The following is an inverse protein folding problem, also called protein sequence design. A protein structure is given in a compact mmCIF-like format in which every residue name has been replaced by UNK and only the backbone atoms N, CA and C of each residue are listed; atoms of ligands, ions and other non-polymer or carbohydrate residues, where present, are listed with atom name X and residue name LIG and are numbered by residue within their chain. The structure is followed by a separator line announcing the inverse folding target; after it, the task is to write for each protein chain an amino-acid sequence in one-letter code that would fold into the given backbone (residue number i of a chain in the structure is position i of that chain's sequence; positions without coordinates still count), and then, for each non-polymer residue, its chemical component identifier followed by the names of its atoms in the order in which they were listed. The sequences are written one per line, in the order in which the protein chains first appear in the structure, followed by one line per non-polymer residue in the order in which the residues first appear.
data_IF_997027661951
#
_entry.id   IF_997027661951
#
_cell.length_a   1.000
_cell.length_b   1.000
_cell.length_c   1.000
_cell.angle_alpha   90.00
_cell.angle_beta   90.00
_cell.angle_gamma   90.00
#
_symmetry.space_group_name_H-M   'P 1'
#
loop_
_entity.id
_entity.type
_entity.pdbx_description
1 polymer ?
#
# COMPACT_ATOMS: atom_id res chain seq x y z
N UNK A 1 14.27 -10.26 12.05
CA UNK A 1 13.02 -9.58 12.51
C UNK A 1 12.11 -10.77 12.62
N UNK A 2 11.49 -11.13 13.64
CA UNK A 2 10.36 -11.95 13.36
C UNK A 2 9.01 -11.49 14.02
N UNK A 3 7.78 -11.61 12.87
CA UNK A 3 6.42 -11.50 13.63
C UNK A 3 5.76 -11.83 14.32
N UNK A 4 5.60 -11.64 15.76
CA UNK A 4 5.37 -12.44 16.98
C UNK A 4 3.64 -11.85 17.33
N UNK A 5 2.55 -13.02 17.09
CA UNK A 5 1.34 -12.60 17.42
C UNK A 5 1.23 -12.44 18.92
N UNK A 6 0.35 -11.28 19.46
CA UNK A 6 0.36 -11.15 20.81
C UNK A 6 -0.43 -12.35 21.55
N UNK A 7 -0.61 -13.07 22.42
CA UNK A 7 -1.05 -13.92 23.08
C UNK A 7 -1.99 -13.32 25.03
N UNK A 8 -2.53 -13.92 25.18
CA UNK A 8 -3.18 -13.88 26.62
C UNK A 8 -1.84 -13.58 27.52
N UNK A 9 -2.77 -12.55 28.12
CA UNK A 9 -1.40 -11.80 29.13
C UNK A 9 0.01 -11.43 28.84
N UNK A 10 -0.43 -11.32 27.79
CA UNK A 10 0.77 -10.33 27.05
C UNK A 10 1.14 -9.23 27.48
N UNK A 11 2.09 -8.60 27.59
CA UNK A 11 2.54 -7.02 27.53
C UNK A 11 3.60 -6.77 26.87
N UNK A 12 4.08 -5.45 26.30
CA UNK A 12 5.22 -5.33 25.76
C UNK A 12 6.23 -5.34 26.53
N UNK A 13 6.16 -5.08 27.86
CA UNK A 13 6.87 -6.22 28.62
C UNK A 13 7.92 -7.31 29.06
N UNK A 14 6.92 -8.42 28.57
CA UNK A 14 6.67 -9.79 28.51
C UNK A 14 7.20 -9.83 27.60
N UNK A 15 6.87 -9.34 26.35
CA UNK A 15 7.47 -9.71 25.12
C UNK A 15 8.79 -9.11 24.66
N UNK A 16 8.67 -7.63 25.39
CA UNK A 16 10.55 -7.71 25.13
C UNK A 16 11.39 -8.79 26.08
N UNK A 17 11.87 -8.85 27.03
CA UNK A 17 11.83 -10.12 28.09
C UNK A 17 11.96 -10.83 27.23
N UNK A 18 10.93 -11.43 26.62
CA UNK A 18 11.31 -12.93 26.11
C UNK A 18 11.96 -13.17 24.79
N UNK A 19 11.86 -11.80 24.11
CA UNK A 19 12.96 -11.92 22.75
C UNK A 19 13.89 -11.14 23.13
N UNK A 20 14.39 -10.73 24.44
CA UNK A 20 15.42 -9.87 24.87
C UNK A 20 16.09 -8.76 23.72
N UNK A 21 14.81 -8.17 23.86
CA UNK A 21 15.05 -6.47 23.28
C UNK A 21 14.40 -5.91 24.47
N UNK A 22 13.88 -4.42 24.22
CA UNK A 22 13.47 -3.92 25.01
C UNK A 22 12.28 -3.13 24.68
N UNK A 23 11.41 -2.83 25.48
CA UNK A 23 10.10 -2.33 24.77
C UNK A 23 10.49 -0.63 23.81
N UNK A 24 11.18 0.23 24.27
CA UNK A 24 11.58 1.38 23.02
C UNK A 24 11.76 0.57 21.85
N UNK A 25 12.37 -0.58 21.80
CA UNK A 25 13.25 -1.17 20.48
C UNK A 25 11.94 -1.47 19.90
N UNK A 26 10.67 -2.16 20.45
CA UNK A 26 9.75 -2.60 19.80
C UNK A 26 8.72 -1.58 19.25
N UNK A 27 8.79 -0.56 20.34
CA UNK A 27 8.44 0.74 19.63
C UNK A 27 8.52 1.55 18.26
N UNK A 28 10.17 1.31 18.04
CA UNK A 28 10.69 1.91 17.41
C UNK A 28 10.48 1.55 15.55
N UNK A 29 9.84 -0.10 15.69
CA UNK A 29 9.84 -0.55 14.85
C UNK A 29 8.20 -1.06 14.71
N UNK A 30 7.53 -0.68 15.26
CA UNK A 30 5.75 -0.98 15.30
C UNK A 30 5.23 0.69 15.34
N UNK A 31 4.01 0.16 14.90
CA UNK A 31 3.11 1.72 15.14
C UNK A 31 2.38 1.23 16.23
N UNK A 32 2.42 1.77 17.46
CA UNK A 32 1.62 1.53 18.24
C UNK A 32 1.66 3.05 19.23
N UNK A 33 0.22 2.88 18.97
CA UNK A 33 -0.64 4.37 19.97
C UNK A 33 -0.39 4.48 21.31
N UNK A 34 -1.06 3.32 21.96
CA UNK A 34 -0.72 3.19 23.25
C UNK A 34 -0.47 2.42 23.40
N UNK A 35 0.97 2.53 24.09
CA UNK A 35 2.03 1.18 24.75
C UNK A 35 1.66 0.02 25.68
N UNK A 36 0.49 0.69 26.95
CA UNK A 36 -0.38 -0.38 27.43
C UNK A 36 -1.34 -0.48 26.76
N UNK A 37 -1.71 -0.89 25.73
CA UNK A 37 -2.95 -1.49 25.33
C UNK A 37 -2.50 -1.93 23.75
N UNK A 38 -2.35 -3.44 24.01
CA UNK A 38 -2.05 -4.74 23.14
C UNK A 38 -2.98 -5.56 23.05
N UNK A 39 -3.26 -6.18 22.43
CA UNK A 39 -4.74 -6.89 21.75
C UNK A 39 -4.14 -8.08 21.82
N UNK A 40 -4.56 -9.14 22.22
CA UNK A 40 -4.69 -10.79 21.58
C UNK A 40 -4.70 -10.48 20.43
N UNK A 41 -4.03 -11.31 19.76
CA UNK A 41 -3.97 -11.82 17.98
C UNK A 41 -3.24 -10.50 17.11
N UNK A 42 -2.75 -9.48 18.10
CA UNK A 42 -2.37 -7.92 17.65
C UNK A 42 -0.83 -8.80 17.26
N UNK A 43 -0.16 -8.53 15.47
CA UNK A 43 1.26 -8.69 15.15
C UNK A 43 1.67 -7.78 15.39
N UNK A 44 2.69 -7.80 16.37
CA UNK A 44 3.69 -7.23 16.78
C UNK A 44 5.48 -7.72 15.87
N UNK A 45 5.84 -6.77 15.54
CA UNK A 45 7.56 -6.52 14.48
C UNK A 45 8.29 -6.92 16.20
N UNK A 46 8.89 -7.93 16.51
CA UNK A 46 10.29 -7.99 16.90
C UNK A 46 11.61 -8.49 16.39
N UNK A 47 12.76 -7.47 16.73
CA UNK A 47 14.06 -6.54 16.08
C UNK A 47 14.50 -7.80 16.75
N UNK A 48 15.55 -7.98 15.57
CA UNK A 48 16.51 -8.94 16.10
C UNK A 48 17.45 -8.22 16.71
N UNK A 49 18.11 -9.03 17.85
CA UNK A 49 19.39 -8.49 18.72
C UNK A 49 20.22 -7.71 17.98
N UNK A 50 20.61 -6.94 18.38
CA UNK A 50 22.35 -6.33 17.49
C UNK A 50 21.69 -5.56 16.21
N UNK A 51 20.16 -5.78 15.79
CA UNK A 51 20.35 -4.77 14.57
C UNK A 51 19.30 -3.43 14.98
N UNK A 52 19.56 -2.32 13.85
CA UNK A 52 18.48 -1.18 14.16
C UNK A 52 17.79 -1.75 12.61
N UNK A 53 16.10 -1.62 12.85
CA UNK A 53 15.21 -1.62 11.50
C UNK A 53 14.62 -0.29 11.43
N UNK A 54 14.41 0.41 10.25
CA UNK A 54 13.34 1.75 10.33
C UNK A 54 11.98 0.88 10.49
N UNK A 55 10.94 1.60 11.01
CA UNK A 55 9.70 1.68 11.36
C UNK A 55 8.93 0.84 10.26
N UNK A 56 8.84 -0.68 10.48
CA UNK A 56 8.00 -1.01 9.73
C UNK A 56 6.07 -1.46 9.97
N UNK A 57 5.08 -1.66 9.51
CA UNK A 57 4.32 -0.92 8.99
C UNK A 57 3.71 0.53 8.65
N UNK A 58 2.95 0.90 7.44
CA UNK A 58 2.50 2.11 6.87
C UNK A 58 3.60 3.04 6.13
N UNK A 59 3.78 2.02 4.73
CA UNK A 59 3.67 2.77 3.51
C UNK A 59 3.70 1.98 2.41
N UNK A 60 2.90 2.37 1.57
CA UNK A 60 1.67 3.53 1.24
C UNK A 60 0.73 3.57 2.18
N UNK A 61 0.43 2.46 2.48
CA UNK A 61 -0.73 2.30 3.87
C UNK A 61 -0.95 1.58 4.63
N UNK A 62 -1.68 1.76 5.76
CA UNK A 62 -1.40 1.11 6.97
C UNK A 62 -3.06 1.00 7.46
N UNK A 63 -3.21 -0.42 8.31
CA UNK A 63 -4.44 -1.05 8.74
C UNK A 63 -4.51 -0.72 9.84
N UNK A 64 -5.80 -0.25 10.12
CA UNK A 64 -5.71 0.55 11.66
C UNK A 64 -6.14 -0.71 12.47
N UNK A 65 -5.34 -0.37 13.34
CA UNK A 65 -5.52 -1.29 14.56
C UNK A 65 -6.67 -0.85 15.36
N UNK A 66 -6.94 -2.12 16.98
CA UNK A 66 -7.94 -1.31 17.60
C UNK A 66 -7.13 -0.08 18.65
N UNK A 67 -7.71 0.76 19.11
CA UNK A 67 -6.47 2.23 19.90
C UNK A 67 -6.41 3.13 19.40
N UNK A 68 -5.99 2.78 17.90
CA UNK A 68 -5.61 3.83 17.13
C UNK A 68 -6.22 5.13 16.81
N UNK A 69 -5.41 5.90 16.67
CA UNK A 69 -6.53 7.71 16.76
C UNK A 69 -5.55 8.25 15.97
N UNK A 70 -6.51 8.82 14.81
CA UNK A 70 -5.77 9.91 13.65
C UNK A 70 -4.94 10.83 13.80
N UNK A 71 -4.94 10.97 15.02
CA UNK A 71 -3.55 12.30 16.16
C UNK A 71 -2.07 11.25 16.59
N UNK A 72 -2.87 10.12 16.44
CA UNK A 72 -1.71 9.12 17.28
C UNK A 72 -0.70 8.73 15.75
N UNK A 73 -2.16 8.37 14.66
CA UNK A 73 -1.17 7.64 13.88
C UNK A 73 -0.57 8.81 12.97
N UNK A 74 -1.17 10.37 12.61
CA UNK A 74 -0.51 11.57 11.81
C UNK A 74 0.90 11.52 12.92
N UNK A 75 1.19 11.51 14.02
CA UNK A 75 2.38 11.75 14.83
C UNK A 75 3.05 10.78 14.40
N UNK A 76 3.16 8.92 14.25
CA UNK A 76 3.48 7.79 14.03
C UNK A 76 4.20 7.91 12.33
N UNK A 77 3.59 8.52 11.37
CA UNK A 77 3.74 8.72 9.88
C UNK A 77 4.13 10.28 9.56
N UNK A 78 4.13 11.26 10.77
CA UNK A 78 4.90 12.39 10.46
C UNK A 78 4.30 13.29 9.09
N UNK A 79 2.58 13.06 9.57
CA UNK A 79 1.95 13.77 9.04
C UNK A 79 0.98 14.78 10.24
N UNK A 80 0.45 15.45 9.69
CA UNK A 80 -0.78 16.30 10.81
C UNK A 80 -2.20 15.53 10.79
N UNK A 81 -2.88 15.84 12.00
CA UNK A 81 -4.40 15.14 11.69
C UNK A 81 -4.93 15.27 10.68
N UNK A 82 -5.49 16.96 10.07
CA UNK A 82 -5.99 17.05 9.59
C UNK A 82 -5.23 16.73 7.86
N UNK A 83 -4.01 16.25 7.71
CA UNK A 83 -3.58 15.81 6.49
C UNK A 83 -3.86 14.51 6.29
N UNK A 84 -3.65 14.11 7.30
CA UNK A 84 -3.65 12.64 7.12
C UNK A 84 -5.40 11.93 6.91
N UNK A 85 -6.17 12.92 7.46
CA UNK A 85 -7.84 12.80 7.70
C UNK A 85 -8.16 12.98 6.48
N UNK A 86 -7.70 14.23 5.87
CA UNK A 86 -7.51 14.60 4.24
C UNK A 86 -7.86 13.55 2.95
N UNK A 87 -6.37 12.94 3.73
CA UNK A 87 -5.92 11.74 2.30
C UNK A 87 -7.16 10.90 2.39
N UNK A 88 -7.53 10.14 3.49
CA UNK A 88 -8.54 9.61 3.55
C UNK A 88 -9.87 9.56 3.36
N UNK A 89 -10.14 11.05 2.97
CA UNK A 89 -11.51 11.43 2.89
C UNK A 89 -12.49 11.13 4.68
N UNK A 90 -11.87 10.99 5.57
CA UNK A 90 -12.39 11.28 6.88
C UNK A 90 -12.32 12.48 7.32
N UNK A 91 -13.60 12.81 8.24
CA UNK A 91 -13.12 13.74 9.25
C UNK A 91 -12.43 13.81 10.63
N UNK A 92 -11.36 14.90 10.30
CA UNK A 92 -10.93 15.37 11.95
C UNK A 92 -11.27 14.97 13.22
N UNK A 93 -10.49 14.31 14.23
CA UNK A 93 -11.19 13.87 15.27
C UNK A 93 -12.04 12.63 15.88
N UNK A 94 -12.30 12.20 14.66
CA UNK A 94 -13.42 10.98 14.68
C UNK A 94 -11.83 9.82 14.93
N UNK A 95 -12.53 8.96 15.28
CA UNK A 95 -11.32 7.65 15.21
C UNK A 95 -11.57 6.91 13.99
N UNK A 96 -10.37 6.79 13.20
CA UNK A 96 -10.62 5.69 12.05
C UNK A 96 -11.20 4.16 12.48
N UNK A 97 -11.83 3.67 11.46
CA UNK A 97 -12.83 2.60 11.63
C UNK A 97 -11.70 1.30 11.46
N UNK A 98 -11.48 0.97 12.05
CA UNK A 98 -11.06 -0.84 12.71
C UNK A 98 -10.94 -1.66 11.58
N UNK A 99 -9.59 -2.36 10.83
CA UNK A 99 -9.48 -2.94 10.11
C UNK A 99 -9.31 -2.39 8.46
N UNK A 100 -10.10 -1.36 8.74
CA UNK A 100 -9.91 0.12 7.48
C UNK A 100 -8.18 -0.25 7.01
N UNK A 101 -8.27 0.68 5.48
CA UNK A 101 -6.56 0.67 4.82
C UNK A 101 -6.58 2.38 5.05
N UNK A 102 -5.81 2.68 5.61
CA UNK A 102 -5.31 4.30 4.86
C UNK A 102 -4.20 4.41 4.77
N UNK A 103 -4.04 5.75 3.48
CA UNK A 103 -2.76 6.14 2.88
C UNK A 103 -2.36 6.96 3.89
N UNK A 104 -0.98 6.46 4.46
CA UNK A 104 -0.12 7.27 5.66
C UNK A 104 1.16 7.86 4.69
N UNK A 105 1.54 7.34 3.58
CA UNK A 105 3.02 7.86 2.72
C UNK A 105 2.35 9.05 2.03
N UNK A 106 1.24 9.56 1.83
CA UNK A 106 0.60 11.08 1.20
C UNK A 106 -0.28 11.53 1.48
N UNK A 107 0.37 13.32 1.49
CA UNK A 107 -1.04 13.87 1.47
C UNK A 107 -1.86 14.12 -0.06
N UNK A 108 -2.99 15.08 0.55
CA UNK A 108 -3.70 15.33 -0.68
C UNK A 108 -3.28 16.81 -1.23
N UNK A 109 -2.85 16.40 -2.65
CA UNK A 109 -2.67 17.65 -3.15
C UNK A 109 -3.29 18.53 -4.17
N UNK A 110 -2.93 19.49 -4.20
CA UNK A 110 -4.14 19.99 -5.55
C UNK A 110 -4.11 19.57 -6.99
N UNK A 111 -5.93 18.86 -7.08
CA UNK A 111 -5.73 17.96 -8.41
C UNK A 111 -5.10 18.73 -9.89
N UNK A 112 -5.26 19.86 -9.99
CA UNK A 112 -4.91 20.58 -10.90
C UNK A 112 -3.34 20.58 -11.33
N UNK A 113 -2.36 21.58 -9.95
CA UNK A 113 -0.75 21.19 -9.87
C UNK A 113 -0.54 19.67 -10.20
N UNK A 114 -1.29 18.67 -9.56
CA UNK A 114 -0.91 17.21 -9.60
C UNK A 114 -1.32 16.92 -11.48
N UNK A 115 -2.01 17.31 -11.96
CA UNK A 115 -2.30 17.10 -13.61
C UNK A 115 -1.63 17.93 -14.59
N UNK A 116 -1.18 19.34 -14.15
CA UNK A 116 0.02 19.89 -14.89
C UNK A 116 1.57 19.22 -14.48
N UNK A 117 1.73 18.98 -13.22
CA UNK A 117 3.11 18.31 -13.13
C UNK A 117 3.19 16.56 -14.30
N UNK A 118 2.04 15.96 -14.15
CA UNK A 118 1.97 14.97 -14.96
C UNK A 118 2.17 14.89 -16.97
N UNK A 119 1.20 16.26 -17.20
CA UNK A 119 1.36 16.69 -18.66
C UNK A 119 2.59 17.24 -18.90
N UNK A 120 2.96 17.69 -17.98
CA UNK A 120 4.74 18.47 -18.72
C UNK A 120 5.58 17.34 -18.19
N UNK A 121 5.83 16.71 -17.13
CA UNK A 121 6.40 15.76 -17.55
C UNK A 121 6.20 14.00 -19.05
N UNK A 122 5.11 14.08 -19.36
CA UNK A 122 4.42 13.34 -20.52
C UNK A 122 4.60 14.02 -21.86
N UNK A 123 4.98 15.66 -21.94
CA UNK A 123 5.61 16.81 -23.22
C UNK A 123 6.96 16.75 -23.21
N UNK A 124 7.40 16.52 -22.05
CA UNK A 124 8.86 16.80 -22.19
C UNK A 124 9.39 15.11 -22.60
N UNK A 125 8.86 13.68 -21.93
CA UNK A 125 9.56 12.73 -22.11
C UNK A 125 9.50 12.16 -23.74
N UNK A 126 8.57 12.85 -24.31
CA UNK A 126 7.74 12.16 -25.62
C UNK A 126 8.07 10.81 -25.54
N UNK A 127 7.02 9.73 -24.55
CA UNK A 127 6.92 8.81 -24.41
C UNK A 127 8.21 7.88 -24.19
N UNK A 128 9.42 8.81 -23.88
CA UNK A 128 10.33 8.05 -23.76
C UNK A 128 10.82 8.49 -22.13
N UNK A 129 10.26 7.56 -20.93
CA UNK A 129 10.42 7.61 -19.60
C UNK A 129 11.09 6.64 -19.17
N UNK A 130 12.46 7.92 -17.81
CA UNK A 130 13.31 6.95 -17.02
C UNK A 130 12.29 6.11 -16.08
N UNK A 131 13.29 5.51 -15.16
CA UNK A 131 12.83 4.97 -14.06
C UNK A 131 12.61 6.33 -12.96
N UNK A 132 12.71 7.04 -12.88
CA UNK A 132 12.81 8.29 -11.98
C UNK A 132 11.68 8.71 -11.85
N UNK A 133 11.48 9.32 -13.74
CA UNK A 133 9.90 9.70 -13.96
C UNK A 133 8.97 8.72 -13.77
N UNK A 134 9.07 7.79 -14.18
CA UNK A 134 7.98 6.93 -14.05
C UNK A 134 7.65 6.28 -12.53
N UNK A 135 8.36 6.02 -11.64
CA UNK A 135 8.13 6.21 -10.33
C UNK A 135 7.85 7.29 -9.24
N UNK A 136 8.73 8.19 -9.66
CA UNK A 136 8.60 9.69 -8.86
C UNK A 136 7.13 10.69 -9.28
N UNK A 137 6.78 10.13 -10.47
CA UNK A 137 5.52 11.30 -11.26
C UNK A 137 4.73 10.02 -10.93
N UNK A 138 4.56 9.23 -11.84
CA UNK A 138 3.05 8.34 -12.20
C UNK A 138 2.99 7.83 -11.09
N UNK A 139 3.86 6.59 -10.48
CA UNK A 139 3.74 5.29 -9.90
C UNK A 139 3.28 6.05 -8.38
N UNK A 140 4.19 7.18 -7.70
CA UNK A 140 3.74 8.00 -6.30
C UNK A 140 2.68 8.71 -6.77
N UNK A 141 2.51 9.58 -8.22
CA UNK A 141 1.45 10.58 -8.20
C UNK A 141 0.20 9.83 -8.48
N UNK A 142 -0.02 8.29 -8.40
CA UNK A 142 -0.91 7.38 -8.59
C UNK A 142 -1.91 7.11 -6.92
N UNK A 143 -0.45 7.61 -5.93
CA UNK A 143 -1.37 7.02 -4.69
C UNK A 143 -1.81 8.57 -4.17
N UNK A 144 -1.73 9.75 -4.68
CA UNK A 144 -1.90 10.80 -4.64
C UNK A 144 -2.98 11.03 -5.10
N UNK A 145 -3.38 10.61 -6.47
CA UNK A 145 -5.03 10.52 -7.23
C UNK A 145 -5.76 9.60 -6.30
N UNK A 146 -5.42 8.94 -5.76
CA UNK A 146 -6.24 7.70 -4.67
C UNK A 146 -6.48 9.01 -3.34
N UNK A 147 -5.44 9.59 -2.82
CA UNK A 147 -5.94 10.44 -1.95
C UNK A 147 -7.49 11.94 -2.40
N UNK A 148 -7.30 12.09 -3.39
CA UNK A 148 -8.36 12.48 -3.73
C UNK A 148 -9.92 12.60 -4.41
N UNK A 149 -9.66 11.10 -4.65
CA UNK A 149 -10.77 10.02 -4.50
C UNK A 149 -12.07 10.32 -5.74
N UNK A 150 -12.88 9.73 -5.45
CA UNK A 150 -13.42 10.31 -6.94
C UNK A 150 -13.48 11.33 -7.72
N UNK A 151 -13.33 12.80 -6.63
CA UNK A 151 -13.09 14.29 -7.51
C UNK A 151 -12.12 14.16 -8.09
N UNK A 152 -10.98 13.19 -8.16
CA UNK A 152 -9.98 13.06 -9.19
C UNK A 152 -10.40 12.53 -10.92
N UNK A 153 -11.38 12.13 -10.92
CA UNK A 153 -12.09 11.22 -11.99
C UNK A 153 -11.89 12.56 -13.15
N UNK A 154 -12.38 13.43 -13.38
CA UNK A 154 -12.40 14.56 -14.48
C UNK A 154 -10.78 15.07 -14.87
N UNK A 155 -10.02 14.62 -13.91
CA UNK A 155 -8.75 15.32 -13.84
C UNK A 155 -7.72 13.83 -14.66
N UNK A 156 -8.10 13.06 -14.23
CA UNK A 156 -7.80 11.25 -14.82
C UNK A 156 -8.37 11.33 -16.18
N UNK A 157 -9.50 11.74 -16.72
CA UNK A 157 -10.01 11.22 -18.04
C UNK A 157 -8.74 11.82 -19.14
N UNK A 158 -8.45 12.53 -18.98
CA UNK A 158 -7.45 13.27 -20.43
C UNK A 158 -6.48 12.14 -20.57
N UNK A 159 -5.83 11.94 -19.52
CA UNK A 159 -4.91 10.91 -19.61
C UNK A 159 -5.11 9.79 -20.36
N UNK A 160 -6.32 9.30 -19.81
CA UNK A 160 -7.03 7.78 -20.70
C UNK A 160 -6.50 8.24 -22.05
N UNK A 161 -6.49 9.23 -22.75
CA UNK A 161 -6.81 9.52 -24.09
C UNK A 161 -4.62 10.03 -24.52
N UNK A 162 -3.82 10.12 -23.69
CA UNK A 162 -3.14 10.46 -24.13
C UNK A 162 -2.11 9.09 -25.43
N UNK A 163 -1.06 9.98 -26.09
CA UNK A 163 -0.47 9.04 -27.08
C UNK A 163 0.23 8.24 -26.12
N UNK A 164 0.85 8.04 -25.05
CA UNK A 164 2.06 7.63 -24.55
C UNK A 164 1.07 6.56 -23.84
N UNK A 165 1.13 5.22 -23.93
CA UNK A 165 0.71 3.81 -23.15
C UNK A 165 1.27 3.73 -21.98
N UNK A 166 2.59 4.76 -20.92
CA UNK A 166 2.49 4.63 -19.97
C UNK A 166 1.87 5.82 -19.20
N UNK A 167 1.33 6.70 -19.81
CA UNK A 167 0.75 7.83 -18.99
C UNK A 167 -0.59 7.20 -18.92
N UNK A 168 -1.28 6.02 -19.64
CA UNK A 168 -2.64 5.73 -20.11
C UNK A 168 -2.62 4.88 -18.88
N UNK A 169 -1.52 3.68 -18.58
CA UNK A 169 -1.13 2.62 -17.63
C UNK A 169 -1.34 3.42 -16.22
N UNK A 170 -0.86 4.29 -15.82
CA UNK A 170 -0.62 5.00 -14.84
C UNK A 170 -2.11 5.91 -14.22
N UNK A 171 -2.85 6.33 -15.37
CA UNK A 171 -4.08 6.71 -15.35
C UNK A 171 -5.04 5.72 -14.76
N UNK A 172 -5.11 4.81 -15.36
CA UNK A 172 -6.01 3.30 -15.42
C UNK A 172 -5.34 2.87 -13.86
N UNK A 173 -4.00 2.36 -13.29
CA UNK A 173 -3.11 2.53 -11.80
C UNK A 173 -3.96 3.37 -10.95
N UNK A 174 -4.03 4.75 -11.14
CA UNK A 174 -5.00 6.01 -10.00
C UNK A 174 -6.02 5.14 -10.43
N UNK A 175 -6.97 5.02 -11.16
CA UNK A 175 -8.17 4.89 -10.98
C UNK A 175 -8.76 3.40 -10.05
N UNK A 176 -7.81 2.44 -10.26
CA UNK A 176 -8.19 1.06 -10.03
C UNK A 176 -7.24 1.75 -8.10
N UNK A 177 -6.80 2.28 -7.86
CA UNK A 177 -6.52 2.70 -6.75
C UNK A 177 -7.48 3.21 -5.92
N UNK A 178 -7.91 4.18 -6.72
CA UNK A 178 -9.13 5.05 -6.00
C UNK A 178 -10.69 4.22 -5.91
N UNK A 179 -10.63 2.88 -6.35
CA UNK A 179 -11.68 1.82 -6.84
C UNK A 179 -13.54 2.04 -6.64
N UNK A 180 -13.49 3.96 -5.94
CA UNK A 180 -14.94 3.68 -5.34
C UNK A 180 -15.55 4.82 -6.20
N UNK A 181 -16.59 4.84 -6.55
CA UNK A 181 -17.40 5.91 -6.90
C UNK A 181 -17.40 5.61 -8.67
N UNK A 182 -18.81 5.77 -9.20
CA UNK A 182 -19.46 5.91 -10.31
C UNK A 182 -18.68 5.96 -11.75
N UNK A 183 -17.84 7.31 -11.57
CA UNK A 183 -16.86 7.90 -12.46
C UNK A 183 -15.88 6.87 -12.55
N UNK A 184 -15.13 6.51 -11.50
CA UNK A 184 -14.05 5.28 -12.07
C UNK A 184 -14.53 4.02 -12.52
N UNK A 185 -15.77 3.46 -12.12
CA UNK A 185 -16.08 2.17 -13.00
C UNK A 185 -16.51 2.77 -14.45
N UNK A 186 -17.00 4.07 -14.96
CA UNK A 186 -17.04 3.78 -16.01
C UNK A 186 -15.99 4.03 -16.87
N UNK A 187 -14.59 5.05 -16.21
CA UNK A 187 -13.28 4.87 -17.01
C UNK A 187 -12.88 4.04 -17.42
N UNK A 188 -12.90 3.13 -16.24
CA UNK A 188 -12.07 1.76 -16.74
C UNK A 188 -12.82 0.90 -17.43
N UNK A 189 -14.37 0.93 -17.40
CA UNK A 189 -14.83 0.55 -18.50
C UNK A 189 -14.62 0.81 -19.81
N UNK A 190 -14.19 1.52 -20.18
CA UNK A 190 -13.77 2.77 -21.30
C UNK A 190 -12.44 2.31 -21.54
N UNK A 191 -11.48 2.07 -20.93
CA UNK A 191 -10.13 1.52 -21.33
C UNK A 191 -9.96 -0.17 -21.18
N UNK A 192 -11.09 -0.53 -20.88
CA UNK A 192 -10.89 -2.01 -22.05
C UNK A 192 -10.58 -2.19 -22.88
N UNK A 193 -10.91 -0.96 -23.92
CA UNK A 193 -10.50 -1.09 -25.30
C UNK A 193 -8.98 -0.40 -25.67
N UNK A 194 -8.64 -0.46 -25.19
CA UNK A 194 -7.36 0.34 -24.72
C UNK A 194 -6.55 -0.39 -25.90
N UNK A 195 -5.63 0.00 -27.07
CA UNK A 195 -5.02 -0.61 -28.17
C UNK A 195 -3.68 -0.81 -27.13
N UNK A 196 -3.26 -0.55 -26.48
CA UNK A 196 -1.93 -1.16 -25.88
C UNK A 196 -2.31 -2.55 -24.96
N UNK A 197 -1.90 -3.39 -24.95
CA UNK A 197 -2.85 -4.57 -24.13
C UNK A 197 -2.42 -4.54 -22.77
N UNK A 198 -1.29 -4.16 -22.58
CA UNK A 198 -0.86 -3.76 -21.10
C UNK A 198 -1.58 -2.88 -20.13
N UNK A 199 -2.20 -1.75 -21.16
CA UNK A 199 -3.14 -1.16 -20.34
C UNK A 199 -4.81 -1.38 -20.31
N UNK A 200 -4.84 -2.55 -21.29
CA UNK A 200 -6.42 -2.72 -21.51
C UNK A 200 -6.69 -4.15 -20.53
N UNK A 201 -5.38 -5.10 -20.45
CA UNK A 201 -5.09 -5.90 -19.19
C UNK A 201 -4.89 -5.17 -17.49
N UNK A 202 -4.69 -4.25 -17.42
CA UNK A 202 -4.41 -3.14 -15.86
C UNK A 202 -6.03 -2.72 -15.86
N UNK A 203 -7.02 -2.41 -16.79
CA UNK A 203 -7.91 -1.94 -16.83
C UNK A 203 -9.09 -2.84 -16.42
N UNK A 204 -8.52 -3.68 -17.08
CA UNK A 204 -9.76 -5.49 -16.24
C UNK A 204 -9.56 -5.70 -14.82
N UNK A 205 -8.30 -5.64 -14.40
CA UNK A 205 -8.23 -5.78 -13.06
C UNK A 205 -8.36 -4.61 -12.18
N UNK A 206 -8.34 -3.18 -12.58
CA UNK A 206 -8.59 -2.42 -11.65
C UNK A 206 -10.21 -2.04 -11.89
N UNK A 207 -11.18 -2.37 -12.98
CA UNK A 207 -12.60 -2.55 -12.77
C UNK A 207 -13.22 -3.50 -11.91
N UNK A 208 -12.36 -4.60 -11.83
CA UNK A 208 -12.47 -5.83 -11.50
C UNK A 208 -12.76 -5.74 -9.97
N UNK A 209 -11.37 -5.09 -9.42
CA UNK A 209 -11.43 -4.61 -7.85
C UNK A 209 -12.51 -3.00 -7.67
N UNK A 210 -12.81 -1.90 -8.36
CA UNK A 210 -13.95 -1.71 -8.70
C UNK A 210 -15.08 -1.54 -8.40
N UNK A 211 -15.62 -2.62 -9.08
CA UNK A 211 -16.46 -3.77 -8.74
C UNK A 211 -16.72 -4.27 -7.23
N UNK A 212 -15.63 -4.88 -6.65
CA UNK A 212 -15.60 -5.85 -5.82
C UNK A 212 -15.69 -4.49 -4.24
N UNK A 213 -14.75 -3.79 -4.27
CA UNK A 213 -14.39 -3.19 -2.98
C UNK A 213 -15.77 -1.88 -2.51
N UNK A 214 -17.07 -2.28 -3.31
CA UNK A 214 -17.90 -1.35 -2.81
C UNK A 214 -19.07 -2.64 -1.86
N UNK A 215 -18.42 -4.09 -2.06
CA UNK A 215 -19.04 -4.95 -1.07
C UNK A 215 -18.31 -5.82 0.04
N UNK A 216 -16.67 -5.20 0.40
CA UNK A 216 -15.79 -5.78 0.79
C UNK A 216 -15.39 -4.67 1.58
N UNK A 217 -13.85 -4.25 1.32
CA UNK A 217 -13.21 -3.49 1.89
C UNK A 217 -11.88 -2.79 1.10
N UNK A 218 -11.44 -1.78 1.02
CA UNK A 218 -10.53 -1.13 0.14
C UNK A 218 -9.17 -2.28 0.31
N UNK A 219 -9.08 -2.89 1.29
CA UNK A 219 -7.68 -3.76 1.49
C UNK A 219 -7.89 -5.17 0.52
N UNK A 220 -9.39 -5.31 -0.57
CA UNK A 220 -9.25 -5.98 -1.37
C UNK A 220 -8.24 -5.49 -2.17
N UNK A 221 -7.43 -6.24 -2.77
CA UNK A 221 -6.56 -5.56 -3.78
C UNK A 221 -6.44 -6.56 -4.81
N UNK A 222 -6.28 -6.32 -6.30
CA UNK A 222 -5.53 -7.69 -7.34
C UNK A 222 -4.44 -7.56 -7.55
N UNK A 223 -3.52 -8.28 -7.73
CA UNK A 223 -1.95 -8.81 -8.38
C UNK A 223 -2.13 -8.27 -9.62
N UNK A 224 -1.09 -7.04 -10.43
CA UNK A 224 -0.77 -6.96 -11.53
C UNK A 224 0.42 -7.49 -11.93
N UNK A 225 1.02 -8.53 -11.71
CA UNK A 225 2.32 -9.90 -11.80
C UNK A 225 2.42 -10.70 -11.26
N UNK A 226 2.59 -11.76 -11.57
CA UNK A 226 3.04 -13.14 -10.82
C UNK A 226 3.48 -12.99 -9.60
N UNK A 227 3.65 -13.58 -8.88
CA UNK A 227 3.19 -12.84 -7.16
C UNK A 227 4.14 -14.40 -6.86
N UNK A 228 5.03 -14.65 -6.15
CA UNK A 228 5.49 -15.21 -4.96
C UNK A 228 5.38 -15.39 -3.42
N UNK A 229 4.43 -16.02 -3.61
CA UNK A 229 3.58 -15.72 -1.76
C UNK A 229 4.52 -16.90 -0.53
N UNK A 230 5.35 -15.98 -0.21
CA UNK A 230 6.29 -16.78 1.20
C UNK A 230 5.76 -16.91 2.12
N UNK A 231 5.92 -18.03 2.89
CA UNK A 231 5.55 -18.18 3.93
C UNK A 231 6.44 -17.26 5.08
N UNK A 232 7.40 -16.65 5.07
CA UNK A 232 7.70 -16.01 6.04
C UNK A 232 8.51 -14.70 4.98
N UNK A 233 8.67 -13.61 5.71
CA UNK A 233 9.04 -12.65 4.93
C UNK A 233 10.63 -12.50 4.82
N UNK A 234 10.96 -13.69 4.33
CA UNK A 234 12.48 -13.70 3.23
C UNK A 234 12.27 -14.47 2.08
N UNK A 235 13.08 -14.06 0.95
CA UNK A 235 13.00 -14.40 -0.18
C UNK A 235 13.91 -16.29 -0.05
N UNK A 236 14.24 -16.58 0.79
CA UNK A 236 15.16 -17.98 0.82
C UNK A 236 13.80 -18.74 1.62
N UNK A 237 12.98 -18.15 2.05
CA UNK A 237 11.45 -19.29 2.58
C UNK A 237 10.94 -19.80 1.08
N UNK A 238 10.45 -20.74 1.72
CA UNK A 238 9.72 -21.56 0.74
C UNK A 238 7.79 -20.68 0.08
N UNK A 239 7.97 -20.35 -0.90
CA UNK A 239 6.88 -20.26 -1.77
C UNK A 239 5.69 -20.89 -2.68
N UNK A 240 4.55 -19.98 -2.51
CA UNK A 240 3.99 -20.66 -3.57
C UNK A 240 3.44 -19.90 -4.63
N UNK A 241 3.34 -19.69 -6.32
CA UNK A 241 3.15 -18.81 -6.89
C UNK A 241 1.50 -18.29 -6.95
N UNK A 242 1.39 -17.19 -6.60
CA UNK A 242 0.30 -16.81 -7.09
C UNK A 242 0.29 -16.25 -8.74
N UNK A 243 -0.70 -16.25 -9.62
CA UNK A 243 -1.13 -15.70 -11.00
C UNK A 243 -1.18 -14.25 -11.19
N UNK A 244 -0.82 -13.67 -11.60
CA UNK A 244 -1.86 -12.10 -11.85
C UNK A 244 -2.98 -12.17 -12.11
N UNK A 245 -3.77 -11.19 -11.62
CA UNK A 245 -5.58 -11.15 -11.55
C UNK A 245 -5.53 -11.92 -10.58
N UNK A 246 -4.94 -12.45 -9.63
CA UNK A 246 -5.26 -13.22 -8.66
C UNK A 246 -6.04 -12.38 -7.14
N UNK A 247 -7.22 -11.81 -6.60
CA UNK A 247 -7.60 -11.56 -5.60
C UNK A 247 -7.45 -11.77 -4.22
N UNK A 248 -6.71 -10.59 -3.42
CA UNK A 248 -5.97 -10.59 -2.07
C UNK A 248 -6.31 -10.03 -1.47
N UNK A 249 -6.31 -9.87 0.15
CA UNK A 249 -6.41 -9.24 1.04
C UNK A 249 -5.56 -8.67 1.31
N UNK A 250 -5.20 -7.65 1.88
CA UNK A 250 -3.51 -6.39 2.55
C UNK A 250 -4.12 -7.01 4.22
N UNK A 251 -3.44 -7.54 4.73
CA UNK A 251 -3.19 -8.00 6.32
C UNK A 251 -2.72 -6.49 6.55
N UNK A 252 -0.73 -6.47 6.20
CA UNK A 252 0.11 -5.65 6.49
C UNK A 252 0.94 -5.02 5.31
N UNK A 253 1.26 -4.17 5.96
CA UNK A 253 2.00 -3.62 4.37
C UNK A 253 3.62 -3.29 5.13
N UNK A 254 4.74 -3.23 3.98
CA UNK A 254 5.84 -2.39 4.67
C UNK A 254 6.98 -3.80 5.69
N UNK A 255 6.63 -4.83 5.52
CA UNK A 255 7.59 -5.68 6.46
C UNK A 255 8.63 -6.51 6.00
N UNK A 256 9.73 -5.23 6.95
CA UNK A 256 11.38 -5.78 6.50
C UNK A 256 11.48 -7.03 6.98
N UNK A 257 12.73 -7.46 5.38
CA UNK A 257 12.81 -8.88 5.72
C UNK A 257 13.60 -9.55 6.99
N UNK A 258 13.27 -10.32 7.48
CA UNK A 258 14.44 -10.99 8.48
C UNK A 258 15.24 -11.50 8.60
N UNK A 259 15.76 -11.10 7.67
CA UNK A 259 17.15 -12.06 6.79
C UNK A 259 18.29 -11.03 6.86
N UNK A 260 18.32 -9.36 6.54
CA UNK A 260 18.82 -8.77 6.21
C UNK A 260 19.27 -8.95 4.84
N UNK A 261 18.10 -9.31 3.59
CA UNK A 261 18.53 -9.71 2.30
C UNK A 261 18.49 -7.85 1.60
N UNK A 262 19.15 -8.14 0.65
CA UNK A 262 19.37 -6.63 -0.30
C UNK A 262 18.50 -6.41 -0.74
N UNK A 263 17.63 -5.32 -0.86
CA UNK A 263 16.47 -4.69 -1.40
C UNK A 263 16.68 -4.50 -2.99
N UNK A 264 16.05 -4.16 -3.55
CA UNK A 264 16.02 -4.25 -5.52
C UNK A 264 16.71 -2.91 -5.78
N UNK A 265 17.22 -1.98 -4.98
CA UNK A 265 17.78 -0.94 -5.05
C UNK A 265 18.78 -0.65 -3.83
N UNK A 266 19.39 -2.13 -3.59
CA UNK A 266 20.31 -1.72 -2.23
C UNK A 266 19.53 -1.23 -0.97
N UNK A 267 19.92 -1.52 0.36
CA UNK A 267 19.31 -1.70 1.84
C UNK A 267 18.72 -2.89 1.72
N UNK A 268 17.63 -3.09 2.62
CA UNK A 268 16.37 -4.22 3.02
C UNK A 268 15.83 -3.94 2.48
N UNK A 269 15.23 -5.52 2.33
CA UNK A 269 14.48 -6.15 1.76
C UNK A 269 12.63 -5.96 2.14
N UNK A 270 11.62 -5.74 1.53
CA UNK A 270 10.25 -5.50 1.99
C UNK A 270 9.38 -5.75 1.42
N UNK A 271 8.23 -6.23 2.19
CA UNK A 271 7.25 -7.59 2.06
C UNK A 271 6.05 -7.05 1.97
N UNK A 272 5.06 -7.41 1.59
CA UNK A 272 3.61 -6.56 2.27
C UNK A 272 2.75 -8.15 2.78
N UNK A 273 2.20 -8.75 3.56
CA UNK A 273 1.53 -9.95 3.85
C UNK A 273 0.00 -9.40 3.56
N UNK A 274 -0.29 -11.15 2.84
CA UNK A 274 -1.74 -11.02 2.55
C UNK A 274 -2.31 -12.32 2.67
N UNK A 275 -3.65 -12.26 2.38
CA UNK A 275 -4.21 -13.12 2.42
C UNK A 275 -4.79 -13.70 1.15
N UNK A 276 -4.60 -14.67 0.11
CA UNK A 276 -5.55 -14.84 -1.18
C UNK A 276 -6.96 -15.51 -0.92
N UNK A 277 -7.49 -15.12 -1.55
CA UNK A 277 -8.93 -15.10 -1.58
C UNK A 277 -9.09 -16.53 -2.15
N UNK A 278 -9.05 -16.87 -3.17
CA UNK A 278 -9.34 -17.94 -3.45
C UNK A 278 -8.67 -19.39 -2.46
N UNK A 279 -8.01 -19.43 -2.26
CA UNK A 279 -7.06 -20.63 -1.11
C UNK A 279 -7.19 -20.31 0.47
N UNK A 280 -7.71 -19.04 0.69
CA UNK A 280 -7.46 -18.83 1.59
C UNK A 280 -5.59 -18.69 2.53
N UNK A 281 -5.24 -18.93 1.91
CA UNK A 281 -3.52 -19.00 2.00
C UNK A 281 -3.25 -17.76 2.43
N UNK A 282 -2.30 -17.44 3.73
CA UNK A 282 -1.65 -16.40 4.06
C UNK A 282 -0.16 -16.32 4.04
N UNK A 283 0.34 -15.34 3.44
CA UNK A 283 2.29 -14.97 3.11
C UNK A 283 2.23 -13.71 2.68
N UNK A 284 3.33 -13.59 2.17
CA UNK A 284 4.48 -12.06 1.92
C UNK A 284 4.70 -12.33 0.89
N UNK A 285 4.14 -11.11 0.29
CA UNK A 285 4.43 -10.79 -1.35
C UNK A 285 5.75 -9.67 -1.02
N UNK A 286 7.18 -10.13 -1.57
CA UNK A 286 8.49 -9.18 -1.71
C UNK A 286 8.08 -8.11 -2.42
N UNK A 287 8.44 -6.58 -2.30
CA UNK A 287 7.93 -5.59 -2.87
C UNK A 287 9.75 -5.57 -4.02
N UNK A 288 9.02 -4.55 -4.89
CA UNK A 288 10.23 -4.85 -6.19
C UNK A 288 10.67 -3.38 -6.63
N UNK A 289 11.30 -3.47 -7.50
CA UNK A 289 11.96 -1.86 -7.93
C UNK A 289 12.39 -1.04 -6.87
N UNK A 290 11.70 -0.12 -6.50
CA UNK A 290 11.41 0.87 -5.62
C UNK A 290 10.82 1.19 -4.50
N UNK A 291 10.68 -0.14 -4.06
CA UNK A 291 9.73 -0.87 -2.68
C UNK A 291 8.18 -0.70 -3.39
N UNK A 292 8.19 -0.81 -4.54
CA UNK A 292 6.85 -1.01 -5.29
C UNK A 292 6.25 -1.82 -4.96
N UNK A 293 4.85 -1.97 -4.58
CA UNK A 293 4.08 -3.20 -4.49
C UNK A 293 2.99 -3.15 -5.40
N UNK A 294 3.06 -4.94 -6.09
CA UNK A 294 2.35 -5.08 -7.37
C UNK A 294 0.88 -5.52 -7.08
N UNK A 295 0.07 -4.46 -6.38
CA UNK A 295 -1.13 -4.43 -6.44
C UNK A 295 -1.83 -3.26 -6.86
N UNK A 296 -3.02 -3.71 -7.14
CA UNK A 296 -4.07 -2.31 -7.68
C UNK A 296 -5.38 -2.68 -6.75
#
# INVERSE_FOLDING_TARGET
MSVYVVQIDDSLGSIASRFRTTVPKLLDVNVICDPKVIFVGQPILVPDAGFEYQRAGGYPYYIVQFGDTLSCLAAQFHQTEAGLAAANQLQPGNPPVMDSELVVGFTRPDPAQLAASWRKTAADASCDFNSMQQHGIYYIGSYQWETIGESAVPYLLPFLKDSCAMVRYYAVLSLGRIATGPGVQAALQGALQDSDPSVAELAAYALARAQLVPGSTKRLHITTSDQQLYKEPSGTSSSTLVPKGSEVISLRWNIPSGTNEEGPRGGLEYYDQVQVRSTGQIGYFGRVGFNDSQLI
#
